data_IF_075403551744
#
_entry.id   IF_075403551744
#
_cell.length_a   1.000
_cell.length_b   1.000
_cell.length_c   1.000
_cell.angle_alpha   90.00
_cell.angle_beta   90.00
_cell.angle_gamma   90.00
#
_symmetry.space_group_name_H-M   'P 1'
#
loop_
_entity.id
_entity.type
_entity.pdbx_description
1 polymer ?
#
# COMPACT_ATOMS: atom_id res chain seq x y z
N UNK A 1 12.72 12.71 6.59
CA UNK A 1 11.41 12.23 7.07
C UNK A 1 11.17 10.55 7.08
N UNK A 2 11.23 10.33 6.22
CA UNK A 2 10.71 8.95 5.83
C UNK A 2 11.57 7.76 5.48
N UNK A 3 11.42 6.47 5.83
CA UNK A 3 11.85 5.42 5.48
C UNK A 3 11.00 4.00 5.13
N UNK A 4 11.15 3.81 3.57
CA UNK A 4 10.03 2.80 3.27
C UNK A 4 10.62 0.98 3.11
N UNK A 5 9.97 0.41 3.70
CA UNK A 5 10.45 -1.11 3.95
C UNK A 5 9.12 -1.88 4.18
N UNK A 6 8.83 -2.44 3.47
CA UNK A 6 7.30 -3.27 3.10
C UNK A 6 7.48 -4.45 3.98
N UNK A 7 6.98 -5.01 4.33
CA UNK A 7 6.46 -6.61 5.01
C UNK A 7 5.81 -7.63 3.86
N UNK A 8 5.26 -6.84 2.74
CA UNK A 8 4.71 -7.20 1.66
C UNK A 8 3.53 -8.57 1.87
N UNK A 9 3.52 -8.94 2.50
CA UNK A 9 2.51 -10.17 2.80
C UNK A 9 2.44 -10.49 4.42
N UNK A 10 1.45 -11.76 4.56
CA UNK A 10 1.42 -12.45 6.23
C UNK A 10 2.98 -13.11 6.38
N UNK A 11 3.36 -13.26 7.37
CA UNK A 11 4.42 -14.23 8.06
C UNK A 11 4.16 -15.63 7.29
N UNK A 12 3.67 -16.18 7.25
CA UNK A 12 3.17 -17.44 6.82
C UNK A 12 3.13 -17.88 5.07
N UNK A 13 2.95 -16.49 4.34
CA UNK A 13 3.01 -16.34 2.87
C UNK A 13 4.53 -15.94 2.35
N UNK A 14 4.98 -15.49 3.28
CA UNK A 14 6.34 -14.33 2.68
C UNK A 14 7.35 -15.38 2.02
N UNK A 15 7.57 -17.16 2.62
CA UNK A 15 8.67 -17.34 2.12
C UNK A 15 8.34 -17.72 0.61
N UNK A 16 6.88 -17.92 0.05
CA UNK A 16 6.37 -18.73 -0.98
C UNK A 16 6.86 -17.43 -2.07
N UNK A 17 6.37 -15.76 -1.71
CA UNK A 17 7.29 -15.11 -2.30
C UNK A 17 9.04 -14.66 -2.57
N UNK A 18 9.51 -14.49 -1.28
CA UNK A 18 10.36 -13.75 -0.97
C UNK A 18 11.66 -14.80 -0.10
N UNK A 19 12.61 -15.45 -0.52
CA UNK A 19 13.24 -16.49 -0.46
C UNK A 19 14.53 -15.85 -0.04
N UNK A 20 15.37 -14.72 -0.19
CA UNK A 20 16.52 -13.79 -0.30
C UNK A 20 16.84 -13.26 1.46
N UNK A 21 15.55 -13.40 1.85
CA UNK A 21 15.62 -12.73 3.62
C UNK A 21 14.63 -12.85 4.04
N UNK A 22 14.96 -13.03 5.32
CA UNK A 22 13.37 -13.82 6.13
C UNK A 22 12.30 -12.50 6.49
N UNK A 23 11.30 -12.62 7.08
CA UNK A 23 10.22 -11.53 7.82
C UNK A 23 10.81 -10.64 8.82
N UNK A 24 11.75 -11.61 9.40
CA UNK A 24 12.23 -11.38 11.02
C UNK A 24 13.41 -9.85 10.81
N UNK A 25 14.26 -10.11 9.13
CA UNK A 25 14.98 -9.30 9.07
C UNK A 25 14.26 -8.00 8.74
N UNK A 26 12.90 -8.05 8.08
CA UNK A 26 12.33 -6.67 8.25
C UNK A 26 11.82 -6.34 9.42
N UNK A 27 11.19 -6.90 10.18
CA UNK A 27 11.11 -6.16 11.76
C UNK A 27 12.32 -5.61 11.82
N UNK A 28 13.31 -6.01 12.50
CA UNK A 28 14.72 -5.53 12.77
C UNK A 28 14.92 -4.16 12.01
N UNK A 29 15.03 -3.96 10.89
CA UNK A 29 15.29 -2.59 10.20
C UNK A 29 13.83 -1.86 10.49
N UNK A 30 12.81 -2.17 10.85
CA UNK A 30 11.58 -1.11 11.02
C UNK A 30 12.19 -0.94 12.35
N UNK A 31 12.87 -1.45 13.16
CA UNK A 31 13.34 -0.63 14.79
C UNK A 31 14.57 -0.02 14.31
N UNK A 32 15.33 -0.26 13.94
CA UNK A 32 16.22 0.45 13.36
C UNK A 32 15.85 1.99 13.10
N UNK A 33 14.72 1.74 11.90
CA UNK A 33 14.10 3.00 11.16
C UNK A 33 13.58 3.79 12.48
N UNK A 34 13.22 3.51 13.38
CA UNK A 34 12.26 3.95 14.67
C UNK A 34 12.84 5.13 15.75
N UNK A 35 14.66 3.77 15.67
CA UNK A 35 15.56 4.23 16.84
C UNK A 35 15.88 5.64 15.98
N UNK A 36 16.52 5.27 15.14
CA UNK A 36 17.02 6.54 14.40
C UNK A 36 15.64 7.53 14.18
N UNK A 37 14.63 7.61 14.93
CA UNK A 37 13.84 9.08 14.65
C UNK A 37 13.13 9.24 13.61
N UNK A 38 13.17 7.98 12.52
CA UNK A 38 12.36 7.96 11.48
C UNK A 38 10.89 7.90 10.91
N UNK A 39 10.06 8.54 10.66
CA UNK A 39 8.62 7.55 10.57
C UNK A 39 8.68 6.52 8.99
N UNK A 40 8.27 5.71 9.60
CA UNK A 40 7.61 4.29 8.57
C UNK A 40 7.05 4.36 7.72
N UNK A 41 7.29 4.09 6.39
CA UNK A 41 6.18 3.81 5.33
C UNK A 41 6.50 2.29 5.16
N UNK A 42 5.17 1.68 5.24
CA UNK A 42 5.41 0.12 5.37
C UNK A 42 3.89 -0.33 5.35
N UNK A 43 3.95 -1.46 4.04
CA UNK A 43 2.78 -1.93 4.18
C UNK A 43 3.25 -3.41 3.00
N UNK A 44 2.08 -3.95 2.11
CA UNK A 44 2.47 -4.88 1.15
C UNK A 44 1.63 -5.31 -0.35
N UNK A 45 1.75 -5.58 -1.12
CA UNK A 45 1.05 -6.08 -2.07
C UNK A 45 0.13 -6.87 -1.94
N UNK A 46 -0.90 -7.34 -2.62
CA UNK A 46 -2.27 -8.10 -2.19
C UNK A 46 -2.55 -8.22 -4.53
N UNK A 47 -2.88 -9.26 -3.98
CA UNK A 47 -2.98 -10.19 -5.31
C UNK A 47 -1.83 -11.35 -5.72
N UNK A 48 -0.86 -11.47 -5.28
CA UNK A 48 0.26 -12.30 -5.35
C UNK A 48 -0.15 -13.46 -5.29
N UNK A 49 -1.54 -14.23 -5.41
CA UNK A 49 -2.10 -15.44 -4.83
C UNK A 49 -1.94 -15.80 -4.04
N UNK A 50 -1.94 -14.93 -2.53
CA UNK A 50 -1.92 -15.43 -1.26
C UNK A 50 -3.74 -15.06 -0.98
N UNK A 51 -4.03 -16.01 0.08
CA UNK A 51 -5.37 -16.15 0.59
C UNK A 51 -5.77 -15.13 1.53
N UNK A 52 -7.29 -14.74 1.48
CA UNK A 52 -7.92 -13.81 1.97
C UNK A 52 -7.55 -14.18 3.55
N UNK A 53 -7.42 -14.87 4.30
CA UNK A 53 -6.60 -15.17 5.40
C UNK A 53 -4.95 -14.84 5.41
N UNK A 54 -4.19 -14.35 4.37
CA UNK A 54 -3.09 -14.17 4.48
C UNK A 54 -3.12 -12.93 4.86
N UNK A 55 -3.37 -11.93 3.64
CA UNK A 55 -3.88 -10.74 3.17
C UNK A 55 -4.30 -9.79 5.13
N UNK A 56 -5.56 -10.74 5.39
CA UNK A 56 -6.09 -10.03 7.08
C UNK A 56 -4.29 -10.41 8.12
N UNK A 57 -4.03 -11.48 7.74
CA UNK A 57 -2.98 -11.65 8.45
C UNK A 57 -1.28 -10.59 8.52
N UNK A 58 -1.07 -10.09 7.24
CA UNK A 58 -0.58 -8.62 6.91
C UNK A 58 -1.24 -7.89 7.36
N UNK A 59 -2.65 -7.33 7.17
CA UNK A 59 -2.51 -6.16 8.05
C UNK A 59 -3.00 -5.98 9.50
N UNK A 60 -3.29 -7.20 9.82
CA UNK A 60 -2.91 -7.23 11.63
C UNK A 60 -1.44 -7.43 12.21
N UNK A 61 -0.72 -7.71 11.17
CA UNK A 61 0.90 -7.93 11.54
C UNK A 61 0.83 -6.19 11.42
N UNK A 62 0.80 -5.47 10.74
CA UNK A 62 1.32 -4.03 10.38
C UNK A 62 0.43 -3.50 11.55
N UNK A 63 -0.96 -3.09 11.49
CA UNK A 63 -1.55 -3.25 12.76
C UNK A 63 -0.63 -3.14 14.22
N UNK A 64 -0.36 -4.50 14.93
CA UNK A 64 -0.13 -4.70 16.19
C UNK A 64 1.24 -4.38 15.95
N UNK A 65 2.34 -3.69 15.26
CA UNK A 65 3.39 -3.41 15.79
C UNK A 65 3.61 -2.25 16.76
N UNK A 66 4.83 -1.98 17.25
CA UNK A 66 4.69 -1.14 18.52
C UNK A 66 4.22 -0.06 18.49
N UNK A 67 4.17 0.56 17.34
CA UNK A 67 3.55 1.80 17.02
C UNK A 67 3.02 1.46 15.36
N UNK A 68 1.89 1.94 14.89
CA UNK A 68 1.44 1.79 13.24
C UNK A 68 2.34 2.30 12.06
N UNK A 69 2.74 2.13 11.16
CA UNK A 69 3.39 2.79 10.47
C UNK A 69 2.80 4.59 10.53
N UNK A 70 3.42 5.24 10.28
CA UNK A 70 3.16 6.58 9.29
C UNK A 70 2.56 6.35 8.10
N UNK A 71 2.91 5.73 7.33
CA UNK A 71 2.43 5.48 5.59
C UNK A 71 2.61 4.24 5.92
N UNK A 72 0.96 3.33 4.77
CA UNK A 72 0.81 1.75 4.60
C UNK A 72 0.60 2.21 3.20
N UNK A 73 1.73 1.57 2.50
CA UNK A 73 1.00 1.39 1.49
C UNK A 73 0.28 0.01 0.65
N UNK A 74 -0.92 0.09 0.57
CA UNK A 74 -1.55 -1.00 0.16
C UNK A 74 -1.48 -1.03 -1.64
N UNK A 75 -0.52 -1.88 -2.18
CA UNK A 75 -0.35 -2.61 -3.30
C UNK A 75 -1.06 -3.59 -4.28
N UNK A 76 -1.75 -3.05 -5.57
CA UNK A 76 -1.88 -4.28 -6.31
C UNK A 76 -1.04 -4.79 -7.25
N UNK A 77 -0.80 -5.87 -6.90
CA UNK A 77 0.07 -6.86 -8.05
C UNK A 77 0.25 -6.43 -9.28
N UNK A 78 1.25 -5.48 -9.73
CA UNK A 78 1.32 -5.26 -10.87
C UNK A 78 2.03 -6.48 -11.65
N UNK A 79 1.70 -7.20 -12.41
CA UNK A 79 2.26 -8.56 -13.45
C UNK A 79 3.01 -8.05 -14.10
N UNK A 80 3.93 -8.25 -14.15
CA UNK A 80 5.28 -8.08 -15.38
C UNK A 80 6.24 -9.35 -15.87
N UNK A 81 5.57 -9.45 -16.96
CA UNK A 81 6.66 -10.48 -17.83
C UNK A 81 7.50 -10.63 -17.30
N UNK A 82 8.59 -11.98 -17.55
CA UNK A 82 9.56 -12.89 -16.89
C UNK A 82 9.80 -12.83 -15.21
N UNK A 83 8.61 -11.94 -14.63
CA UNK A 83 8.82 -12.60 -13.44
C UNK A 83 7.61 -13.85 -12.87
N UNK A 84 8.00 -14.16 -11.71
CA UNK A 84 7.01 -16.00 -11.46
C UNK A 84 5.50 -15.21 -11.31
N UNK A 85 5.14 -14.15 -10.98
CA UNK A 85 3.69 -13.86 -10.63
C UNK A 85 3.25 -13.08 -12.23
N UNK A 86 3.58 -13.52 -12.99
CA UNK A 86 3.46 -12.70 -14.28
C UNK A 86 2.26 -13.19 -14.73
N UNK A 87 1.44 -14.75 -14.23
CA UNK A 87 0.89 -15.65 -14.87
C UNK A 87 -0.62 -15.54 -13.77
N UNK A 88 -0.35 -14.76 -12.25
CA UNK A 88 -1.05 -14.44 -11.49
C UNK A 88 -2.41 -14.34 -11.77
N UNK A 89 -3.51 -15.08 -10.66
CA UNK A 89 -4.98 -14.27 -11.55
C UNK A 89 -5.16 -13.19 -10.88
N UNK A 90 -6.01 -12.22 -11.61
CA UNK A 90 -6.13 -10.98 -11.17
C UNK A 90 -7.04 -11.08 -9.82
N UNK A 91 -6.58 -10.08 -9.08
CA UNK A 91 -7.64 -9.88 -7.77
C UNK A 91 -8.97 -9.18 -8.02
N UNK A 92 -10.05 -10.05 -7.65
CA UNK A 92 -11.35 -9.00 -7.26
C UNK A 92 -11.11 -7.39 -6.76
N UNK A 93 -11.49 -6.22 -7.86
CA UNK A 93 -11.50 -4.72 -6.99
C UNK A 93 -12.01 -4.87 -5.78
N UNK A 94 -13.31 -5.78 -5.33
CA UNK A 94 -14.00 -5.72 -4.31
C UNK A 94 -12.88 -6.08 -2.87
N UNK A 95 -12.19 -7.03 -3.60
CA UNK A 95 -11.32 -7.83 -2.58
C UNK A 95 -10.48 -6.74 -2.42
N UNK A 96 -9.48 -6.14 -2.77
CA UNK A 96 -8.91 -4.78 -3.15
C UNK A 96 -9.38 -3.40 -1.93
N UNK A 97 -10.58 -3.46 -2.42
CA UNK A 97 -10.96 -2.56 -1.71
C UNK A 97 -11.63 -2.60 -0.67
N UNK A 98 -11.97 -3.54 0.13
CA UNK A 98 -12.11 -4.31 1.43
C UNK A 98 -10.33 -4.39 1.98
N UNK A 99 -9.57 -4.74 1.24
CA UNK A 99 -8.37 -4.68 2.20
C UNK A 99 -8.15 -3.21 2.39
N UNK A 100 -8.40 -2.19 1.67
CA UNK A 100 -8.32 -0.34 1.67
C UNK A 100 -8.92 0.04 2.88
N UNK A 101 -10.51 -0.34 3.06
CA UNK A 101 -11.06 -0.50 3.87
C UNK A 101 -10.36 -0.85 5.65
N UNK A 102 -10.39 -2.12 5.56
CA UNK A 102 -9.41 -2.77 6.89
C UNK A 102 -8.50 -2.45 7.35
N UNK A 103 -7.66 -1.61 6.14
CA UNK A 103 -6.31 -0.70 6.68
C UNK A 103 -6.70 0.20 7.34
N UNK A 104 -7.49 0.65 6.90
CA UNK A 104 -8.20 2.11 7.32
C UNK A 104 -8.70 2.18 8.89
N UNK A 105 -9.84 1.16 8.99
CA UNK A 105 -10.44 1.01 10.60
C UNK A 105 -9.18 0.03 11.01
N UNK A 106 -8.21 -0.59 10.85
CA UNK A 106 -7.21 -0.99 12.11
C UNK A 106 -6.07 -0.05 12.41
N UNK A 107 -5.95 0.84 11.52
CA UNK A 107 -4.81 1.69 11.68
C UNK A 107 -5.52 3.44 11.12
N UNK A 108 -6.07 3.72 12.30
CA UNK A 108 -7.09 5.21 11.75
C UNK A 108 -6.13 6.33 11.50
N UNK A 109 -4.76 6.28 12.05
CA UNK A 109 -4.32 7.49 12.35
C UNK A 109 -2.89 7.69 11.23
N UNK A 110 -2.79 6.19 9.97
CA UNK A 110 -1.69 6.16 9.39
C UNK A 110 -2.28 6.95 8.31
N UNK A 111 -1.30 7.38 7.24
CA UNK A 111 -1.54 7.54 6.21
C UNK A 111 -2.13 6.00 5.29
N UNK A 112 -2.65 5.53 4.44
CA UNK A 112 -3.48 4.52 3.31
C UNK A 112 -3.11 5.06 2.33
N UNK A 113 -2.08 4.22 1.50
CA UNK A 113 -1.46 5.15 0.58
C UNK A 113 -2.21 4.28 -0.59
N UNK A 114 -2.68 4.09 -1.27
CA UNK A 114 -3.37 3.42 -3.18
C UNK A 114 -2.21 3.62 -3.87
N UNK A 115 -1.08 2.85 -3.91
CA UNK A 115 -0.25 2.91 -4.92
C UNK A 115 0.41 2.54 -5.93
N UNK A 116 0.85 1.37 -6.01
CA UNK A 116 0.92 0.20 -7.57
C UNK A 116 -0.23 -0.46 -7.79
N UNK A 117 -0.37 -0.06 -9.20
CA UNK A 117 -1.68 -1.15 -9.65
C UNK A 117 -2.58 0.07 -10.19
N UNK A 118 -2.49 1.37 -10.12
CA UNK A 118 -3.41 2.60 -10.26
C UNK A 118 -4.07 2.16 -11.17
N UNK A 119 -2.71 2.06 -12.49
CA UNK A 119 -3.38 2.67 -14.12
C UNK A 119 -4.16 1.31 -14.44
N UNK A 120 -3.92 0.01 -13.91
CA UNK A 120 -5.00 -1.48 -13.87
C UNK A 120 -6.62 -0.56 -13.52
N UNK A 121 -7.30 0.33 -12.71
CA UNK A 121 -8.04 0.56 -11.55
C UNK A 121 -8.83 1.13 -12.74
N UNK A 122 -9.61 1.00 -12.86
CA UNK A 122 -11.03 2.03 -13.66
C UNK A 122 -11.03 3.17 -12.16
N UNK A 123 -11.73 3.90 -12.87
CA UNK A 123 -12.03 5.30 -12.22
C UNK A 123 -12.96 5.06 -10.42
N UNK A 124 -14.10 4.16 -10.84
CA UNK A 124 -15.08 3.89 -9.62
C UNK A 124 -13.94 2.78 -8.36
N UNK A 125 -13.34 2.13 -8.75
CA UNK A 125 -12.46 1.35 -8.20
C UNK A 125 -11.33 1.93 -7.48
N UNK A 126 -10.83 3.24 -8.37
CA UNK A 126 -10.21 4.03 -7.37
C UNK A 126 -10.65 5.26 -6.19
N UNK A 127 -12.12 5.66 -6.77
CA UNK A 127 -12.64 6.50 -5.88
C UNK A 127 -13.33 5.18 -4.84
N UNK A 128 -13.68 4.38 -5.28
CA UNK A 128 -14.13 3.05 -4.14
C UNK A 128 -13.11 3.35 -2.96
N UNK A 129 -12.12 3.21 -3.11
CA UNK A 129 -10.55 3.03 -2.52
C UNK A 129 -10.06 4.57 -1.80
N UNK A 130 -10.70 5.50 -2.58
CA UNK A 130 -10.81 6.58 -1.44
C UNK A 130 -11.99 6.74 -0.51
N UNK A 131 -12.72 6.79 -1.08
CA UNK A 131 -14.11 6.24 0.25
C UNK A 131 -13.95 4.95 0.90
N UNK A 132 -13.14 4.42 0.90
CA UNK A 132 -12.62 3.03 1.64
C UNK A 132 -11.62 3.82 2.79
N UNK A 133 -10.91 4.52 2.53
CA UNK A 133 -10.39 5.75 3.30
C UNK A 133 -8.88 5.83 3.03
N UNK A 134 -8.53 5.06 1.53
CA UNK A 134 -7.14 5.77 1.47
C UNK A 134 -6.87 7.17 1.03
N UNK A 135 -5.60 7.94 1.80
CA UNK A 135 -5.60 9.08 1.50
C UNK A 135 -4.33 9.54 1.05
N UNK A 136 -3.25 8.88 0.54
CA UNK A 136 -2.13 8.59 -0.34
C UNK A 136 -2.24 8.66 -1.70
N UNK A 137 -1.29 9.04 -2.60
CA UNK A 137 -0.83 8.71 -3.90
C UNK A 137 0.69 8.53 -4.46
N UNK A 138 0.92 7.65 -4.99
CA UNK A 138 1.92 8.31 -5.81
C UNK A 138 1.37 9.61 -6.97
N UNK A 139 1.89 10.30 -7.15
CA UNK A 139 1.62 11.24 -8.76
C UNK A 139 2.96 11.21 -9.75
N UNK A 140 2.35 11.01 -10.68
CA UNK A 140 3.69 11.04 -12.20
C UNK A 140 3.29 10.24 -12.62
N UNK A 141 4.08 10.02 -14.07
CA UNK A 141 3.71 9.11 -15.42
C UNK A 141 4.63 7.60 -15.02
N UNK A 142 4.51 7.33 -14.03
CA UNK A 142 5.89 6.14 -13.37
C UNK A 142 6.34 6.59 -12.15
N UNK A 143 6.01 5.29 -11.47
CA UNK A 143 6.30 4.94 -10.20
C UNK A 143 7.72 4.25 -10.16
N UNK A 144 8.60 3.50 -9.78
CA UNK A 144 9.93 2.63 -9.88
C UNK A 144 9.84 2.18 -11.38
N UNK A 145 9.58 1.54 -12.18
CA UNK A 145 9.70 1.00 -13.39
C UNK A 145 8.13 0.91 -14.17
N UNK A 146 7.28 0.67 -13.10
CA UNK A 146 6.14 0.77 -13.83
C UNK A 146 5.08 1.63 -14.24
N UNK A 147 3.93 1.91 -15.39
CA UNK A 147 3.19 3.01 -15.85
C UNK A 147 2.90 3.59 -14.20
N UNK A 148 1.97 5.11 -14.45
CA UNK A 148 1.09 5.17 -13.04
C UNK A 148 0.00 6.45 -13.79
N UNK A 149 -0.82 6.32 -13.20
CA UNK A 149 -1.42 7.06 -14.17
C UNK A 149 -1.17 9.01 -14.39
N UNK A 150 -1.31 9.43 -15.55
CA UNK A 150 -1.02 11.04 -15.69
C UNK A 150 -1.56 11.60 -14.95
N UNK A 151 -0.75 12.86 -13.98
CA UNK A 151 -1.02 13.79 -13.43
C UNK A 151 -2.29 14.32 -13.69
N UNK A 152 -2.71 14.74 -14.90
CA UNK A 152 -4.14 15.44 -15.29
C UNK A 152 -5.07 14.14 -15.29
N UNK A 153 -5.10 13.06 -15.07
CA UNK A 153 -6.00 12.05 -15.28
C UNK A 153 -6.14 12.15 -13.44
N UNK A 154 -5.19 12.30 -12.95
CA UNK A 154 -5.49 12.23 -11.03
C UNK A 154 -6.10 13.89 -10.79
N UNK A 155 -5.81 15.16 -11.52
CA UNK A 155 -6.11 16.10 -10.84
C UNK A 155 -7.89 15.68 -11.50
N UNK A 156 -8.14 15.28 -12.53
CA UNK A 156 -9.50 15.17 -13.62
C UNK A 156 -10.33 14.32 -12.09
N UNK A 157 -9.94 13.27 -11.84
CA UNK A 157 -10.28 12.40 -11.04
C UNK A 157 -10.76 13.19 -9.84
N UNK A 158 -10.12 13.50 -8.77
CA UNK A 158 -10.15 13.99 -7.87
C UNK A 158 -11.05 15.29 -7.60
N UNK A 159 -10.54 16.23 -8.77
CA UNK A 159 -11.92 17.41 -9.23
C UNK A 159 -13.44 16.70 -8.91
N UNK A 160 -13.49 15.51 -9.90
CA UNK A 160 -15.21 15.12 -9.71
C UNK A 160 -15.32 14.30 -8.46
N UNK A 161 -14.05 13.92 -7.39
CA UNK A 161 -14.63 13.22 -6.04
C UNK A 161 -14.84 14.09 -5.23
N UNK A 162 -14.47 16.03 -5.33
CA UNK A 162 -13.90 16.73 -4.64
C UNK A 162 -13.13 16.43 -3.29
N UNK A 163 -11.81 15.95 -3.84
CA UNK A 163 -10.57 15.88 -2.97
C UNK A 163 -9.94 16.57 -3.50
N UNK A 164 -9.42 17.24 -1.96
CA UNK A 164 -8.64 18.46 -2.14
C UNK A 164 -7.07 17.66 -1.48
N UNK A 165 -5.68 18.31 -2.39
CA UNK A 165 -4.46 17.84 -1.98
C UNK A 165 -4.42 18.65 0.11
N UNK A 166 -3.60 18.00 0.72
CA UNK A 166 -3.16 18.69 1.86
C UNK A 166 -1.74 19.95 1.47
N UNK A 167 -2.12 20.52 2.29
CA UNK A 167 -0.88 21.77 2.54
C UNK A 167 0.45 20.76 2.18
N UNK A 168 1.03 21.62 1.37
CA UNK A 168 2.33 21.36 1.20
C UNK A 168 3.30 21.27 2.68
N UNK A 169 3.92 20.78 3.43
CA UNK A 169 5.15 20.87 4.40
C UNK A 169 3.88 20.39 6.00
N UNK A 170 2.49 20.13 5.62
CA UNK A 170 1.65 19.70 6.92
C UNK A 170 2.17 18.31 6.85
N UNK A 171 2.29 17.81 8.26
CA UNK A 171 2.65 16.23 8.62
C UNK A 171 1.68 15.32 8.85
N UNK A 172 1.14 14.59 7.81
CA UNK A 172 -0.25 13.86 8.16
C UNK A 172 -0.03 13.03 8.93
N UNK A 173 0.71 12.77 10.37
CA UNK A 173 0.83 12.32 11.60
C UNK A 173 0.41 12.74 12.87
N UNK A 174 0.71 14.55 12.47
CA UNK A 174 0.21 15.75 13.30
C UNK A 174 -1.04 16.26 13.31
N UNK A 175 -2.12 15.67 12.33
CA UNK A 175 -3.34 15.86 12.21
C UNK A 175 -4.51 15.13 13.17
#
# INVERSE_FOLDING_TARGET
>A
DYYNHNIDTSPSYYKKIITTRVIEDRFETLDYVREAGLNVCCGGIVGMGESSGDRRNMLVTLANMPTHPQSVPINMLVRVEGTPLASCEEIDPFEFIRTVAAARIMMPKSVVRLSAGREHMNEECQALCFLAGANSIFIGEKLLTTPNPERSRDESLFYRLGIEAMDAHSCPSEI
#
